data_IF_856439907020
#
_entry.id   IF_856439907020
#
_cell.length_a   1.000
_cell.length_b   1.000
_cell.length_c   1.000
_cell.angle_alpha   90.00
_cell.angle_beta   90.00
_cell.angle_gamma   90.00
#
_symmetry.space_group_name_H-M   'P 1'
#
loop_
_entity.id
_entity.type
_entity.pdbx_description
1 polymer ?
#
# COMPACT_ATOMS: atom_id res chain seq x y z
N UNK A 1 13.36 11.95 -21.14
CA UNK A 1 12.46 11.46 -20.28
C UNK A 1 12.94 12.05 -18.93
N UNK A 2 12.33 12.85 -18.41
CA UNK A 2 13.38 13.45 -16.84
C UNK A 2 13.14 12.44 -16.00
N UNK A 3 13.61 11.86 -15.18
CA UNK A 3 14.11 10.91 -13.92
C UNK A 3 12.85 11.64 -12.66
N UNK A 4 11.45 10.68 -12.95
CA UNK A 4 10.87 11.44 -11.77
C UNK A 4 10.80 11.50 -10.39
N UNK A 5 12.27 11.19 -10.40
CA UNK A 5 12.65 11.72 -8.64
C UNK A 5 14.06 11.85 -8.29
N UNK A 6 14.33 13.07 -8.99
CA UNK A 6 15.69 13.20 -8.84
C UNK A 6 16.53 13.58 -7.39
N UNK A 7 15.42 13.05 -5.94
CA UNK A 7 16.47 13.32 -4.97
C UNK A 7 16.70 12.08 -4.59
N UNK A 8 16.14 10.77 -5.12
CA UNK A 8 16.73 9.39 -4.82
C UNK A 8 17.92 9.34 -5.35
N UNK A 9 18.92 8.52 -4.98
CA UNK A 9 20.32 7.88 -5.22
C UNK A 9 20.01 6.54 -6.69
N UNK A 10 20.69 6.39 -7.72
CA UNK A 10 19.94 5.35 -8.57
C UNK A 10 20.30 4.02 -7.99
N UNK A 11 20.10 2.75 -7.75
CA UNK A 11 20.13 1.88 -7.64
C UNK A 11 21.40 1.35 -8.02
N UNK A 12 22.66 1.13 -7.95
CA UNK A 12 23.50 0.14 -8.43
C UNK A 12 23.43 -1.27 -8.59
N UNK A 13 23.13 -1.93 -9.59
CA UNK A 13 23.13 -3.38 -9.92
C UNK A 13 24.37 -3.85 -10.86
N UNK A 14 24.77 -4.82 -10.32
CA UNK A 14 25.95 -5.29 -10.92
C UNK A 14 26.32 -5.34 -12.15
N UNK A 15 26.76 -4.99 -12.94
CA UNK A 15 26.73 -5.38 -14.87
C UNK A 15 26.59 -6.80 -15.31
N UNK A 16 26.60 -7.91 -14.60
CA UNK A 16 26.58 -8.86 -14.73
C UNK A 16 24.68 -9.29 -14.40
N UNK A 17 23.89 -7.93 -13.70
CA UNK A 17 22.78 -8.44 -13.16
C UNK A 17 22.72 -8.85 -11.41
N UNK A 18 22.27 -9.26 -11.19
CA UNK A 18 21.91 -9.92 -9.51
C UNK A 18 21.70 -11.63 -9.40
N UNK A 19 22.00 -12.18 -8.93
CA UNK A 19 22.04 -13.23 -8.77
C UNK A 19 20.53 -14.03 -9.08
N UNK A 20 20.06 -14.93 -8.62
CA UNK A 20 19.00 -15.51 -9.37
C UNK A 20 18.28 -15.61 -7.59
N UNK A 21 18.86 -16.18 -6.37
CA UNK A 21 19.08 -15.77 -4.98
C UNK A 21 18.19 -14.56 -4.17
N UNK A 22 18.99 -13.52 -5.27
CA UNK A 22 19.27 -11.80 -5.23
C UNK A 22 17.68 -11.08 -5.25
N UNK A 23 17.79 -11.83 -6.73
CA UNK A 23 16.35 -11.46 -7.47
C UNK A 23 14.97 -12.51 -6.45
N UNK A 24 15.09 -13.53 -6.37
CA UNK A 24 13.75 -14.00 -5.58
C UNK A 24 13.74 -13.79 -4.00
N UNK A 25 14.72 -13.24 -3.56
CA UNK A 25 14.78 -12.26 -2.34
C UNK A 25 13.96 -11.28 -2.04
N UNK A 26 14.48 -10.27 -3.15
CA UNK A 26 13.89 -9.00 -3.62
C UNK A 26 12.55 -9.14 -3.79
N UNK A 27 11.81 -10.21 -4.78
CA UNK A 27 10.68 -10.53 -5.25
C UNK A 27 9.88 -11.09 -4.29
N UNK A 28 10.47 -11.72 -3.25
CA UNK A 28 9.24 -12.41 -2.20
C UNK A 28 8.98 -11.04 -1.41
N UNK A 29 10.04 -10.49 -0.98
CA UNK A 29 10.32 -8.96 -0.15
C UNK A 29 9.29 -7.50 -0.46
N UNK A 30 9.01 -7.58 -1.75
CA UNK A 30 8.55 -6.86 -2.58
C UNK A 30 6.61 -7.38 -2.62
N UNK A 31 6.47 -8.83 -2.45
CA UNK A 31 5.25 -9.06 -2.41
C UNK A 31 4.62 -9.27 -1.29
N UNK A 32 5.50 -9.03 -0.53
CA UNK A 32 5.25 -9.56 1.64
C UNK A 32 4.81 -7.77 1.76
N UNK A 33 5.58 -6.55 1.24
CA UNK A 33 5.33 -5.26 1.33
C UNK A 33 3.83 -4.78 0.41
N UNK A 34 3.58 -5.48 -0.96
CA UNK A 34 2.38 -5.53 -1.60
C UNK A 34 0.87 -6.04 -0.53
N UNK A 35 1.27 -7.21 0.04
CA UNK A 35 0.35 -7.71 0.80
C UNK A 35 -0.07 -6.73 1.90
N UNK A 36 0.82 -6.12 2.85
CA UNK A 36 0.79 -4.85 3.52
C UNK A 36 0.05 -3.52 3.15
N UNK A 37 0.97 -3.28 2.02
CA UNK A 37 0.15 -2.13 1.58
C UNK A 37 -1.39 -2.11 0.96
N UNK A 38 -1.86 -3.25 0.70
CA UNK A 38 -3.26 -3.65 -0.05
C UNK A 38 -4.00 -3.86 1.60
N UNK A 39 -3.86 -4.38 2.39
CA UNK A 39 -4.37 -3.98 3.68
C UNK A 39 -4.56 -2.78 4.41
N UNK A 40 -3.46 -2.34 4.58
CA UNK A 40 -3.38 -1.17 4.98
C UNK A 40 -4.35 0.00 4.05
N UNK A 41 -4.51 0.24 2.57
CA UNK A 41 -5.19 0.25 1.79
C UNK A 41 -6.87 0.34 1.97
N UNK A 42 -6.97 -0.67 2.51
CA UNK A 42 -8.48 -1.64 2.56
C UNK A 42 -9.11 -0.72 4.01
N UNK A 43 -8.15 -1.04 5.18
CA UNK A 43 -8.45 -0.74 6.23
C UNK A 43 -8.87 1.00 6.30
N UNK A 44 -7.77 1.67 5.61
CA UNK A 44 -7.70 3.11 5.23
C UNK A 44 -8.89 3.49 4.36
N UNK A 45 -9.55 2.49 3.67
CA UNK A 45 -11.32 2.88 3.12
C UNK A 45 -12.43 2.92 3.52
N UNK A 46 -11.97 1.18 4.76
CA UNK A 46 -13.13 1.30 5.33
C UNK A 46 -13.40 2.32 6.76
N UNK A 47 -12.00 2.97 7.41
CA UNK A 47 -12.08 4.31 8.10
C UNK A 47 -12.77 5.32 7.68
N UNK A 48 -12.62 5.54 6.28
CA UNK A 48 -12.65 6.63 6.05
C UNK A 48 -14.51 5.99 5.65
N UNK A 49 -14.92 5.33 5.09
CA UNK A 49 -16.28 4.66 4.54
C UNK A 49 -17.03 4.17 5.76
N UNK A 50 -16.48 4.10 7.35
CA UNK A 50 -16.95 3.79 8.57
C UNK A 50 -17.79 4.84 9.50
N UNK A 51 -16.94 6.62 9.17
CA UNK A 51 -17.42 7.52 9.06
C UNK A 51 -18.63 8.10 8.79
N UNK A 52 -18.92 7.57 7.33
CA UNK A 52 -19.64 8.01 6.50
C UNK A 52 -21.14 7.39 6.70
N UNK A 53 -21.37 6.01 8.60
CA UNK A 53 -22.51 5.85 8.88
C UNK A 53 -23.41 7.25 9.15
N UNK A 54 -23.88 7.85 8.04
CA UNK A 54 -24.70 8.74 8.65
C UNK A 54 -25.70 8.92 9.49
N UNK A 55 -26.10 10.17 10.02
CA UNK A 55 -27.37 10.25 11.33
C UNK A 55 -28.74 9.94 11.10
N UNK A 56 -28.83 8.96 9.85
CA UNK A 56 -29.99 7.99 9.51
C UNK A 56 -30.46 7.09 10.62
N UNK A 57 -29.07 6.28 10.92
CA UNK A 57 -29.31 5.43 11.91
C UNK A 57 -29.45 5.78 13.64
N UNK A 58 -28.96 7.13 13.71
CA UNK A 58 -29.18 7.68 15.12
C UNK A 58 -30.54 8.19 15.33
N UNK A 59 -30.95 9.12 14.47
CA UNK A 59 -32.56 10.04 14.32
C UNK A 59 -33.70 8.41 14.63
N UNK A 60 -33.40 7.52 14.35
CA UNK A 60 -34.84 6.01 14.06
C UNK A 60 -34.45 5.33 15.24
N UNK A 61 -33.57 5.62 16.23
CA UNK A 61 -33.38 4.19 17.68
C UNK A 61 -34.38 5.28 18.48
N UNK A 62 -34.32 6.02 18.37
CA UNK A 62 -35.12 7.21 19.47
C UNK A 62 -36.73 7.55 19.22
N UNK A 63 -37.29 7.21 18.24
CA UNK A 63 -38.43 6.95 17.92
C UNK A 63 -39.20 5.90 17.93
N UNK A 64 -39.36 4.78 19.31
CA UNK A 64 -40.35 3.81 18.89
C UNK A 64 -40.47 4.27 20.89
#
# INVERSE_FOLDING_TARGET
>A
MEPEKWWLKRPEVPPKGLSEEARKTLQRRRDGTDQIRKDFSLMAYFHEKSFDIPLYLALNVHTS
#
